data_IF_624515891503
#
_entry.id   IF_624515891503
#
_cell.length_a   1.000
_cell.length_b   1.000
_cell.length_c   1.000
_cell.angle_alpha   90.00
_cell.angle_beta   90.00
_cell.angle_gamma   90.00
#
_symmetry.space_group_name_H-M   'P 1'
#
loop_
_entity.id
_entity.type
_entity.pdbx_description
1 polymer ?
#
# COMPACT_ATOMS: atom_id res chain seq x y z
N UNK A 1 91.96 54.67 40.98
CA UNK A 1 90.41 54.62 40.16
C UNK A 1 90.42 53.19 39.25
N UNK A 2 89.42 52.44 39.78
CA UNK A 2 88.55 51.47 39.08
C UNK A 2 86.91 51.51 38.92
N UNK A 3 86.73 50.45 37.56
CA UNK A 3 85.32 50.81 37.00
C UNK A 3 84.01 49.94 37.28
N UNK A 4 83.14 50.22 37.78
CA UNK A 4 82.16 49.42 38.01
C UNK A 4 81.89 48.57 36.36
N UNK A 5 81.86 47.42 36.74
CA UNK A 5 81.23 46.43 35.69
C UNK A 5 80.05 46.48 35.69
N UNK A 6 79.16 46.05 34.28
CA UNK A 6 77.58 46.27 33.82
C UNK A 6 77.04 44.90 34.53
N UNK A 7 75.95 44.59 35.22
CA UNK A 7 75.41 43.55 35.26
C UNK A 7 75.05 42.17 33.87
N UNK A 8 75.05 41.23 34.45
CA UNK A 8 75.18 39.77 33.11
C UNK A 8 73.35 40.20 32.58
N UNK A 9 73.64 40.05 31.29
CA UNK A 9 72.50 39.86 30.46
C UNK A 9 71.73 38.35 30.14
N UNK A 10 71.20 37.81 31.12
CA UNK A 10 70.33 36.61 31.35
C UNK A 10 69.48 36.45 30.02
N UNK A 11 69.89 35.33 28.82
CA UNK A 11 69.30 34.73 28.05
C UNK A 11 68.37 33.81 28.42
N UNK A 12 67.11 34.09 28.12
CA UNK A 12 66.12 32.74 28.19
C UNK A 12 66.48 31.54 27.65
N UNK A 13 66.57 30.37 28.51
CA UNK A 13 66.70 28.94 27.98
C UNK A 13 66.08 28.53 27.02
N UNK A 14 66.45 28.50 26.05
CA UNK A 14 65.91 27.75 24.66
C UNK A 14 65.28 26.51 24.45
N UNK A 15 66.22 25.08 25.48
CA UNK A 15 65.92 23.96 25.55
C UNK A 15 64.71 23.89 26.61
N UNK A 16 64.00 24.38 27.30
CA UNK A 16 62.26 24.49 28.41
C UNK A 16 61.24 24.83 26.87
N UNK A 17 61.24 25.45 25.93
CA UNK A 17 60.49 25.26 24.83
C UNK A 17 60.72 24.42 24.32
N UNK A 18 61.83 23.97 23.82
CA UNK A 18 61.76 22.77 22.98
C UNK A 18 61.54 21.27 23.26
N UNK A 19 61.86 21.73 24.95
CA UNK A 19 60.97 20.10 25.48
C UNK A 19 59.81 20.07 25.71
N UNK A 20 59.10 21.24 25.99
CA UNK A 20 57.66 21.13 25.76
C UNK A 20 57.07 21.07 25.04
N UNK A 21 57.39 21.60 23.40
CA UNK A 21 57.07 20.97 22.54
C UNK A 21 56.71 19.70 21.66
N UNK A 22 57.95 18.94 22.63
CA UNK A 22 58.43 17.07 22.64
C UNK A 22 57.14 16.36 22.79
N UNK A 23 56.58 17.36 24.22
CA UNK A 23 55.82 16.45 25.26
C UNK A 23 54.22 16.62 24.44
N UNK A 24 54.45 18.00 24.24
CA UNK A 24 53.01 18.38 23.56
C UNK A 24 52.36 17.64 22.55
N UNK A 25 53.46 17.31 21.77
CA UNK A 25 53.20 16.59 19.71
C UNK A 25 53.08 14.96 20.19
N UNK A 26 53.99 14.68 21.46
CA UNK A 26 53.50 12.89 21.78
C UNK A 26 52.31 12.87 22.51
N UNK A 27 51.92 14.05 23.53
CA UNK A 27 50.24 13.68 24.01
C UNK A 27 49.56 14.14 23.08
N UNK A 28 49.43 14.84 22.18
CA UNK A 28 48.31 14.85 21.08
C UNK A 28 48.85 13.87 19.92
N UNK A 29 49.54 13.02 19.35
CA UNK A 29 49.32 12.31 18.79
C UNK A 29 48.93 10.84 19.48
N UNK A 30 48.95 10.47 20.62
CA UNK A 30 47.98 9.79 21.86
C UNK A 30 47.35 9.86 21.59
N UNK A 31 46.53 11.17 22.02
CA UNK A 31 45.30 11.78 22.13
C UNK A 31 44.62 11.51 20.43
N UNK A 32 45.11 11.51 19.43
CA UNK A 32 44.69 11.39 18.13
C UNK A 32 43.92 9.25 17.79
N UNK A 33 45.24 9.23 18.21
CA UNK A 33 45.66 7.68 18.39
C UNK A 33 44.39 7.04 19.09
N UNK A 34 43.97 7.13 19.70
CA UNK A 34 43.76 6.80 20.97
C UNK A 34 42.21 7.02 20.49
N UNK A 35 41.86 8.69 19.65
CA UNK A 35 40.55 8.82 19.25
C UNK A 35 39.69 7.91 18.26
N UNK A 36 40.75 7.60 17.30
CA UNK A 36 41.00 7.03 15.72
C UNK A 36 40.28 5.67 16.78
N UNK A 37 41.35 5.11 17.44
CA UNK A 37 40.54 3.57 18.47
C UNK A 37 39.53 3.09 18.55
N UNK A 38 38.61 4.39 19.50
CA UNK A 38 37.61 4.48 19.91
C UNK A 38 36.67 4.76 18.45
N UNK A 39 37.07 4.86 17.70
CA UNK A 39 35.99 5.25 16.44
C UNK A 39 35.44 3.29 15.95
N UNK A 40 36.59 2.65 16.27
CA UNK A 40 36.16 1.81 15.43
C UNK A 40 35.07 0.84 16.27
N UNK A 41 34.81 0.73 17.65
CA UNK A 41 33.66 0.30 18.47
C UNK A 41 32.42 1.11 18.24
N UNK A 42 32.60 2.65 17.78
CA UNK A 42 31.61 3.34 17.61
C UNK A 42 31.00 2.63 16.12
N UNK A 43 31.35 2.72 15.36
CA UNK A 43 31.89 1.82 14.09
C UNK A 43 30.75 1.05 14.11
N UNK A 44 30.93 -0.41 14.72
CA UNK A 44 30.39 -1.46 15.01
C UNK A 44 29.19 -1.33 15.42
N UNK A 45 28.99 -0.71 16.70
CA UNK A 45 27.81 -0.28 17.36
C UNK A 45 26.80 -0.02 16.25
N UNK A 46 27.14 1.36 15.67
CA UNK A 46 26.10 1.88 14.44
C UNK A 46 25.52 0.76 13.23
N UNK A 47 26.80 -0.57 13.32
CA UNK A 47 26.36 -1.02 11.49
C UNK A 47 25.39 -1.92 12.50
N UNK A 48 26.13 -2.10 13.53
CA UNK A 48 24.54 -3.50 14.33
C UNK A 48 23.32 -2.64 14.69
N UNK A 49 23.32 -1.33 14.69
CA UNK A 49 21.94 -0.97 15.40
C UNK A 49 21.33 -1.01 13.47
N UNK A 50 22.35 -0.61 12.28
CA UNK A 50 21.54 -0.56 11.40
C UNK A 50 21.04 -1.84 10.56
N UNK A 51 21.67 -3.36 10.74
CA UNK A 51 21.70 -4.54 10.11
C UNK A 51 19.73 -4.70 11.66
N UNK A 52 19.65 -4.48 12.39
CA UNK A 52 18.90 -4.55 13.46
C UNK A 52 17.75 -3.60 13.15
N UNK A 53 18.07 -2.28 12.13
CA UNK A 53 16.81 -1.57 11.79
C UNK A 53 16.08 -2.50 10.22
N UNK A 54 17.45 -2.93 9.79
CA UNK A 54 17.20 -3.54 8.28
C UNK A 54 16.06 -4.92 8.55
N UNK A 55 16.65 -5.84 9.71
CA UNK A 55 15.46 -6.82 9.94
C UNK A 55 14.22 -6.20 10.69
N UNK A 56 14.19 -5.36 11.23
CA UNK A 56 12.57 -5.10 11.61
C UNK A 56 12.27 -4.85 10.58
N UNK A 57 12.69 -3.78 9.88
CA UNK A 57 11.77 -3.45 8.25
C UNK A 57 11.58 -4.62 7.36
N UNK A 58 12.46 -5.51 7.42
CA UNK A 58 12.01 -6.73 6.41
C UNK A 58 10.85 -8.13 7.46
N UNK A 59 10.70 -7.76 8.39
CA UNK A 59 10.35 -8.59 9.47
C UNK A 59 8.61 -8.30 9.35
N UNK A 60 8.69 -6.74 9.02
CA UNK A 60 7.59 -5.68 8.89
C UNK A 60 6.51 -5.74 7.75
N UNK A 61 7.59 -6.07 6.75
CA UNK A 61 7.16 -6.27 5.37
C UNK A 61 6.55 -7.58 5.24
N UNK A 62 7.60 -8.53 5.79
CA UNK A 62 6.83 -10.16 5.87
C UNK A 62 5.71 -10.36 6.18
N UNK A 63 5.38 -9.36 7.66
CA UNK A 63 3.61 -9.37 8.34
C UNK A 63 3.25 -8.83 7.36
N UNK A 64 3.34 -7.48 6.45
CA UNK A 64 2.57 -7.10 5.99
C UNK A 64 2.16 -7.49 4.85
N UNK A 65 3.17 -7.79 3.73
CA UNK A 65 2.85 -8.79 2.36
C UNK A 65 2.22 -9.86 2.91
N UNK A 66 1.88 -11.12 3.81
CA UNK A 66 1.07 -11.79 4.04
C UNK A 66 -0.57 -11.41 4.56
N UNK A 67 -0.39 -10.16 4.94
CA UNK A 67 -1.45 -9.05 4.96
C UNK A 67 -1.97 -8.87 3.67
N UNK A 68 -3.20 -8.31 3.61
CA UNK A 68 -3.61 -7.26 1.95
C UNK A 68 -2.71 -5.71 2.71
N UNK A 69 -2.29 -4.97 0.80
CA UNK A 69 -2.14 -3.97 0.84
C UNK A 69 -3.27 -2.79 1.48
N UNK A 70 -3.13 -1.80 1.23
CA UNK A 70 -3.90 -0.41 1.63
C UNK A 70 -5.34 -1.10 0.46
N UNK A 71 -6.48 -1.06 1.57
CA UNK A 71 -7.46 -1.54 0.40
C UNK A 71 -8.32 -0.25 -0.22
N UNK A 72 -8.97 -0.31 -1.31
CA UNK A 72 -9.67 0.53 -1.89
C UNK A 72 -11.05 -0.69 -2.52
N UNK A 73 -12.45 0.31 -1.70
CA UNK A 73 -13.09 -0.49 -2.19
C UNK A 73 -14.17 -0.06 -3.03
N UNK A 74 -14.82 -0.32 -4.15
CA UNK A 74 -15.39 0.43 -4.83
C UNK A 74 -16.83 -0.44 -5.59
N UNK A 75 -17.65 0.68 -4.88
CA UNK A 75 -19.15 -0.03 -5.36
C UNK A 75 -19.83 -0.77 -4.53
N UNK A 76 -20.81 -1.24 -4.51
CA UNK A 76 -21.76 -2.26 -5.56
C UNK A 76 -22.04 -1.64 -7.19
N UNK A 77 -21.51 -2.21 -7.87
CA UNK A 77 -21.74 -1.01 -9.06
C UNK A 77 -23.35 -2.37 -9.90
N UNK A 78 -24.08 -2.51 -10.62
CA UNK A 78 -24.71 -3.05 -11.14
C UNK A 78 -24.55 -2.92 -12.58
N UNK A 79 -24.09 -3.82 -13.53
CA UNK A 79 -23.60 -3.70 -14.96
C UNK A 79 -23.78 -4.42 -15.75
N UNK A 80 -24.42 -3.78 -16.79
CA UNK A 80 -25.09 -4.27 -17.94
C UNK A 80 -24.22 -4.43 -19.25
N UNK A 81 -23.53 -5.54 -19.50
CA UNK A 81 -23.41 -6.15 -20.98
C UNK A 81 -24.05 -5.69 -22.17
N UNK A 82 -23.37 -5.08 -23.30
CA UNK A 82 -24.21 -5.70 -24.19
C UNK A 82 -23.36 -5.15 -25.57
N UNK A 83 -23.44 -6.05 -26.60
CA UNK A 83 -22.69 -6.20 -27.41
C UNK A 83 -23.15 -5.60 -28.77
N UNK A 84 -22.86 -4.76 -29.42
CA UNK A 84 -23.23 -4.21 -30.96
C UNK A 84 -22.29 -4.23 -32.11
N UNK A 85 -23.39 -4.68 -33.44
CA UNK A 85 -22.33 -4.42 -34.25
C UNK A 85 -22.23 -3.22 -35.17
N UNK A 86 -21.33 -3.13 -35.32
CA UNK A 86 -20.90 -1.61 -36.09
C UNK A 86 -20.35 -1.88 -37.56
N UNK A 87 -21.08 -1.65 -38.76
CA UNK A 87 -20.82 -1.60 -39.77
C UNK A 87 -19.61 -0.55 -40.20
N UNK A 88 -18.04 -0.98 -40.39
CA UNK A 88 -17.55 0.04 -41.16
C UNK A 88 -17.69 -0.02 -42.61
N UNK A 89 -18.17 0.61 -43.55
CA UNK A 89 -17.51 0.91 -44.90
C UNK A 89 -16.70 1.67 -45.37
N UNK A 90 -15.60 1.03 -45.66
CA UNK A 90 -13.76 1.56 -46.18
C UNK A 90 -13.93 1.03 -47.85
N UNK A 91 -14.67 2.15 -48.48
CA UNK A 91 -14.93 2.24 -50.07
C UNK A 91 -15.30 1.21 -50.59
N UNK A 92 -14.63 -0.23 -50.42
CA UNK A 92 -14.61 -1.39 -51.38
C UNK A 92 -15.03 -2.89 -50.40
N UNK A 93 -14.69 -2.68 -49.21
CA UNK A 93 -14.83 -3.68 -48.47
C UNK A 93 -16.00 -3.11 -47.16
N UNK A 94 -16.51 -4.42 -46.80
CA UNK A 94 -17.72 -3.73 -45.28
C UNK A 94 -16.82 -5.22 -44.53
N UNK A 95 -16.57 -4.38 -43.44
CA UNK A 95 -16.38 -5.08 -42.33
C UNK A 95 -16.87 -5.05 -40.64
N UNK A 96 -17.31 -5.96 -40.58
CA UNK A 96 -18.30 -6.03 -39.69
C UNK A 96 -17.62 -6.23 -38.41
N UNK A 97 -17.95 -5.18 -37.18
CA UNK A 97 -16.97 -5.76 -36.02
C UNK A 97 -17.93 -5.54 -34.65
N UNK A 98 -17.73 -6.23 -33.48
CA UNK A 98 -18.65 -6.60 -32.80
C UNK A 98 -17.99 -5.35 -31.45
N UNK A 99 -18.52 -4.40 -31.22
CA UNK A 99 -18.30 -3.45 -29.92
C UNK A 99 -18.61 -3.83 -28.71
N UNK A 100 -18.33 -4.16 -27.79
CA UNK A 100 -19.01 -4.75 -26.83
C UNK A 100 -18.55 -3.37 -25.18
N UNK A 101 -19.91 -3.32 -24.95
CA UNK A 101 -19.62 -2.08 -24.02
C UNK A 101 -20.75 -2.25 -23.17
N UNK A 102 -20.38 -1.54 -21.96
CA UNK A 102 -20.79 -1.75 -20.67
C UNK A 102 -21.86 -0.31 -20.24
N UNK A 103 -23.06 -0.94 -19.40
CA UNK A 103 -23.58 0.22 -18.84
C UNK A 103 -23.68 0.38 -16.99
N UNK A 104 -22.98 1.23 -16.69
CA UNK A 104 -22.73 1.11 -15.28
C UNK A 104 -24.51 1.80 -14.51
N UNK A 105 -24.19 0.98 -13.73
CA UNK A 105 -25.75 1.50 -12.41
C UNK A 105 -25.60 1.82 -10.82
N UNK A 106 -25.59 2.71 -10.26
CA UNK A 106 -25.26 2.84 -9.28
C UNK A 106 -26.07 2.85 -8.48
N UNK A 107 -26.39 2.53 -6.68
CA UNK A 107 -27.76 2.38 -5.96
C UNK A 107 -27.94 3.42 -5.88
N UNK A 108 -28.91 3.43 -5.82
CA UNK A 108 -29.81 5.42 -4.89
C UNK A 108 -29.00 5.59 -3.56
N UNK A 109 -29.45 4.51 -3.02
CA UNK A 109 -28.66 4.94 -1.73
C UNK A 109 -27.75 3.68 -1.26
N UNK A 110 -26.58 3.79 -0.60
CA UNK A 110 -25.83 2.75 -0.23
C UNK A 110 -25.51 3.37 1.15
N UNK A 111 -25.89 2.04 2.03
CA UNK A 111 -25.65 2.30 3.65
C UNK A 111 -24.05 1.45 4.32
N UNK A 112 -22.94 2.15 4.55
CA UNK A 112 -21.72 1.32 4.64
C UNK A 112 -21.59 0.81 5.83
N UNK A 113 -21.80 -0.20 6.70
CA UNK A 113 -21.44 -0.11 8.10
C UNK A 113 -19.64 -1.08 7.68
N UNK A 114 -18.57 -0.47 8.44
CA UNK A 114 -17.21 -1.05 8.35
C UNK A 114 -16.86 -1.21 10.18
N UNK A 115 -16.88 -2.00 10.36
CA UNK A 115 -15.98 -2.86 11.47
C UNK A 115 -14.43 -3.25 11.28
N UNK A 116 -13.82 -2.68 12.51
CA UNK A 116 -12.42 -2.14 12.07
C UNK A 116 -11.93 -3.09 13.45
N UNK A 117 -11.29 -4.38 13.35
CA UNK A 117 -10.38 -5.16 14.36
C UNK A 117 -9.19 -5.11 14.15
N UNK A 118 -8.17 -4.55 15.49
CA UNK A 118 -6.54 -4.72 15.45
C UNK A 118 -6.17 -5.78 15.81
N UNK A 119 -4.98 -6.82 14.76
CA UNK A 119 -4.76 -7.96 15.23
C UNK A 119 -3.33 -7.64 15.44
N UNK A 120 -2.66 -7.81 16.67
CA UNK A 120 -1.22 -7.90 16.80
C UNK A 120 -0.83 -9.40 15.87
N UNK A 121 0.19 -9.09 14.80
CA UNK A 121 0.42 -10.35 14.57
C UNK A 121 2.21 -10.02 14.70
N UNK A 122 2.85 -11.20 14.93
CA UNK A 122 4.52 -11.57 15.01
C UNK A 122 5.04 -12.56 14.56
N UNK A 123 6.12 -11.82 14.50
CA UNK A 123 7.91 -12.57 13.43
C UNK A 123 8.66 -12.72 14.58
N UNK A 124 9.00 -13.69 14.63
CA UNK A 124 10.00 -13.95 15.63
C UNK A 124 9.80 -13.02 17.29
N UNK A 125 10.78 -11.72 17.29
CA UNK A 125 10.04 -10.85 18.48
C UNK A 125 9.64 -10.10 17.71
N UNK A 126 9.94 -9.38 16.85
CA UNK A 126 8.99 -8.60 15.81
C UNK A 126 7.48 -8.74 16.07
N UNK A 127 6.90 -7.60 15.97
CA UNK A 127 5.16 -7.30 16.41
C UNK A 127 4.95 -6.22 15.25
N UNK A 128 3.98 -6.46 14.43
CA UNK A 128 2.84 -5.80 13.75
C UNK A 128 1.50 -5.55 14.03
N UNK A 129 0.53 -4.69 13.69
CA UNK A 129 -0.69 -4.45 13.82
C UNK A 129 -1.08 -4.77 12.16
N UNK A 130 -2.08 -5.58 12.60
CA UNK A 130 -2.97 -5.59 10.98
C UNK A 130 -4.48 -6.10 11.30
N UNK A 131 -4.95 -4.96 10.17
CA UNK A 131 -6.23 -4.22 10.58
C UNK A 131 -7.11 -5.48 9.62
N UNK A 132 -8.28 -5.68 10.60
CA UNK A 132 -9.12 -6.23 9.04
C UNK A 132 -10.61 -5.66 9.69
N UNK A 133 -11.27 -5.63 8.57
CA UNK A 133 -12.26 -4.75 8.44
C UNK A 133 -13.43 -5.70 7.91
N UNK A 134 -14.47 -5.80 8.84
CA UNK A 134 -15.96 -6.58 8.53
C UNK A 134 -16.99 -5.48 7.47
N UNK A 135 -16.82 -5.92 6.23
CA UNK A 135 -17.77 -4.57 5.76
C UNK A 135 -19.02 -4.94 5.04
N UNK A 136 -20.13 -4.25 5.73
CA UNK A 136 -21.35 -4.45 5.60
C UNK A 136 -21.88 -3.56 4.66
N UNK A 137 -22.42 -3.64 3.03
CA UNK A 137 -22.73 -2.81 2.15
C UNK A 137 -24.02 -3.55 2.10
N UNK A 138 -25.09 -2.24 1.92
CA UNK A 138 -26.91 -2.62 1.85
C UNK A 138 -26.75 -1.05 1.20
N UNK A 139 -28.45 -1.65 0.42
CA UNK A 139 -28.89 -0.46 -0.27
C UNK A 139 -30.09 -1.20 -1.27
N UNK A 140 -30.00 -0.07 -2.12
CA UNK A 140 -31.25 -0.57 -3.03
C UNK A 140 -31.14 -0.12 -4.24
N UNK A 141 -31.68 -1.21 -5.55
CA UNK A 141 -31.25 -0.60 -6.66
C UNK A 141 -32.53 -1.04 -7.27
N UNK A 142 -32.55 0.21 -8.26
CA UNK A 142 -33.98 0.46 -8.86
C UNK A 142 -34.14 -0.27 -10.20
N UNK A 143 -35.34 -0.91 -10.24
CA UNK A 143 -35.94 -1.94 -11.56
C UNK A 143 -36.52 -0.96 -12.38
N UNK A 144 -35.98 0.11 -12.98
CA UNK A 144 -35.96 1.51 -14.19
C UNK A 144 -36.13 0.92 -15.18
N UNK A 145 -36.92 0.68 -16.20
CA UNK A 145 -37.03 0.71 -17.75
C UNK A 145 -35.81 1.42 -18.41
N UNK A 146 -35.46 2.61 -18.35
CA UNK A 146 -34.70 3.18 -18.84
C UNK A 146 -32.93 2.69 -19.13
N UNK A 147 -33.11 1.57 -18.35
CA UNK A 147 -31.68 0.37 -18.50
C UNK A 147 -31.79 -0.35 -19.47
N UNK A 148 -32.78 -0.38 -20.28
CA UNK A 148 -33.26 -0.71 -21.79
C UNK A 148 -31.56 -0.78 -22.68
N UNK A 149 -31.13 -2.00 -23.32
CA UNK A 149 -29.62 -1.99 -23.86
C UNK A 149 -30.64 -0.97 -25.57
N UNK A 150 -29.74 -0.94 -26.21
CA UNK A 150 -30.05 -0.55 -27.68
C UNK A 150 -30.88 -1.51 -28.37
N UNK A 151 -31.62 -0.93 -29.06
CA UNK A 151 -32.95 -2.28 -30.03
C UNK A 151 -31.68 -2.68 -30.80
N UNK A 152 -30.56 -2.16 -31.41
CA UNK A 152 -29.70 -2.69 -32.11
C UNK A 152 -28.62 -3.26 -32.14
N UNK A 153 -28.63 -3.30 -30.33
CA UNK A 153 -27.57 -4.54 -29.97
C UNK A 153 -28.10 -5.44 -28.67
N UNK A 154 -27.37 -6.45 -28.52
CA UNK A 154 -27.46 -7.82 -28.00
C UNK A 154 -27.15 -7.86 -26.65
N UNK A 155 -28.37 -7.86 -25.37
CA UNK A 155 -28.06 -7.78 -24.02
C UNK A 155 -27.35 -8.79 -23.66
N UNK A 156 -26.48 -8.88 -22.70
CA UNK A 156 -25.72 -10.08 -22.31
C UNK A 156 -26.47 -10.40 -20.92
N UNK A 157 -25.75 -11.21 -20.21
CA UNK A 157 -26.75 -11.78 -18.57
C UNK A 157 -25.47 -10.07 -17.84
N UNK A 158 -26.33 -9.54 -17.14
CA UNK A 158 -26.44 -8.15 -16.06
C UNK A 158 -25.53 -8.87 -14.46
N UNK A 159 -24.76 -8.14 -13.97
CA UNK A 159 -24.18 -8.61 -12.97
C UNK A 159 -23.93 -7.48 -11.95
N UNK A 160 -23.94 -7.87 -10.29
CA UNK A 160 -23.41 -7.05 -9.78
C UNK A 160 -22.08 -7.08 -9.26
N UNK A 161 -21.13 -6.03 -9.74
CA UNK A 161 -19.93 -6.34 -9.33
C UNK A 161 -19.66 -5.13 -7.69
N UNK A 162 -18.44 -5.72 -7.63
CA UNK A 162 -17.79 -5.45 -6.32
C UNK A 162 -16.30 -5.21 -6.90
N UNK A 163 -15.54 -3.96 -7.14
CA UNK A 163 -14.01 -3.54 -7.39
C UNK A 163 -13.37 -2.98 -6.09
N UNK A 164 -11.88 -4.03 -6.06
CA UNK A 164 -11.40 -4.00 -4.84
C UNK A 164 -9.67 -3.36 -5.50
N UNK A 165 -9.11 -3.02 -4.97
CA UNK A 165 -7.80 -2.99 -5.21
C UNK A 165 -6.51 -3.88 -5.04
N UNK A 166 -7.18 -4.88 -4.52
CA UNK A 166 -6.75 -5.93 -4.21
C UNK A 166 -7.03 -7.31 -4.03
N UNK A 167 -7.42 -8.61 -4.44
CA UNK A 167 -8.56 -9.43 -4.48
C UNK A 167 -8.34 -10.25 -3.01
N UNK A 168 -6.44 -10.34 -2.95
CA UNK A 168 -6.03 -11.08 -1.60
C UNK A 168 -6.19 -10.66 -0.60
N UNK A 169 -7.42 -9.38 -0.36
CA UNK A 169 -7.63 -9.24 0.97
C UNK A 169 -8.56 -9.90 1.23
N UNK A 170 -9.57 -10.38 0.17
CA UNK A 170 -10.69 -10.93 0.64
C UNK A 170 -10.09 -12.43 1.44
N UNK A 171 -10.53 -12.10 2.65
CA UNK A 171 -10.31 -13.56 3.43
C UNK A 171 -11.38 -14.56 3.38
N UNK A 172 -12.54 -14.28 3.11
CA UNK A 172 -13.80 -15.02 2.96
C UNK A 172 -14.37 -15.06 2.00
N UNK A 173 -15.32 -16.25 1.37
CA UNK A 173 -16.42 -15.48 0.07
C UNK A 173 -17.22 -14.69 0.55
N UNK A 174 -17.38 -13.58 -0.19
CA UNK A 174 -18.72 -12.52 0.41
C UNK A 174 -20.05 -13.32 -0.05
N UNK A 175 -20.75 -12.79 1.02
CA UNK A 175 -22.56 -13.49 1.07
C UNK A 175 -22.76 -12.04 0.09
N UNK A 176 -23.55 -11.88 -0.95
CA UNK A 176 -24.37 -10.99 -1.46
C UNK A 176 -25.67 -11.52 -1.58
N UNK A 177 -26.75 -10.50 -1.40
CA UNK A 177 -27.80 -11.07 -1.71
C UNK A 177 -28.64 -9.91 -2.50
N UNK A 178 -30.00 -10.12 -3.32
CA UNK A 178 -30.49 -9.35 -3.95
C UNK A 178 -31.94 -9.74 -4.26
N UNK A 179 -33.24 -8.81 -3.04
CA UNK A 179 -34.40 -9.20 -3.32
C UNK A 179 -34.44 -10.43 -2.66
N UNK A 180 -33.82 -10.38 -1.26
CA UNK A 180 -33.76 -11.61 -0.41
C UNK A 180 -33.32 -12.78 -0.91
N UNK A 181 -32.79 -12.88 -1.93
CA UNK A 181 -32.05 -14.33 -3.05
C UNK A 181 -30.46 -14.26 -2.69
N UNK A 182 -30.32 -15.41 -2.49
CA UNK A 182 -28.27 -15.16 -2.48
C UNK A 182 -28.26 -15.76 -3.64
N UNK A 183 -27.23 -14.56 -4.02
CA UNK A 183 -26.40 -14.69 -5.15
C UNK A 183 -25.01 -15.42 -5.35
N UNK A 184 -24.29 -15.90 -6.58
CA UNK A 184 -23.02 -16.85 -6.38
C UNK A 184 -22.10 -15.88 -6.54
N UNK A 185 -21.12 -15.76 -5.49
CA UNK A 185 -20.21 -14.87 -5.74
C UNK A 185 -19.16 -15.42 -6.72
N UNK A 186 -18.63 -14.65 -7.94
CA UNK A 186 -17.69 -15.40 -8.80
C UNK A 186 -16.59 -14.49 -8.63
N UNK A 187 -15.18 -14.83 -8.54
CA UNK A 187 -14.08 -14.09 -8.93
C UNK A 187 -13.72 -12.95 -10.00
N UNK A 188 -13.18 -11.76 -9.73
CA UNK A 188 -13.09 -10.89 -10.62
C UNK A 188 -14.23 -9.87 -10.50
N UNK A 189 -13.98 -8.44 -10.69
CA UNK A 189 -15.05 -7.16 -10.90
C UNK A 189 -15.59 -7.46 -12.04
N UNK A 190 -15.11 -7.65 -13.27
CA UNK A 190 -15.33 -7.45 -14.14
C UNK A 190 -15.40 -5.66 -14.70
N UNK A 191 -14.99 -5.02 -13.78
CA UNK A 191 -14.78 -3.69 -14.10
C UNK A 191 -13.32 -2.84 -14.56
N UNK A 192 -13.05 -2.95 -16.22
CA UNK A 192 -11.87 -3.16 -15.85
C UNK A 192 -10.91 -3.80 -15.58
N UNK A 193 -9.33 -3.39 -15.29
CA UNK A 193 -8.75 -4.28 -14.82
C UNK A 193 -8.64 -4.50 -13.32
N UNK A 194 -9.88 -4.07 -12.47
CA UNK A 194 -9.80 -3.97 -11.12
C UNK A 194 -9.83 -5.38 -10.78
N UNK A 195 -9.45 -5.69 -9.47
CA UNK A 195 -9.75 -6.50 -8.92
C UNK A 195 -10.84 -6.80 -8.32
N UNK A 196 -11.36 -7.75 -7.68
CA UNK A 196 -13.17 -8.02 -7.04
C UNK A 196 -13.62 -8.68 -7.32
N UNK A 197 -14.75 -8.60 -7.43
CA UNK A 197 -16.03 -10.16 -7.36
C UNK A 197 -17.22 -9.44 -8.11
N UNK A 198 -18.05 -10.46 -8.69
CA UNK A 198 -19.31 -10.38 -9.40
C UNK A 198 -20.18 -10.98 -9.00
N UNK A 199 -21.46 -11.11 -9.36
CA UNK A 199 -22.33 -12.20 -9.40
C UNK A 199 -23.28 -11.95 -10.25
N UNK A 200 -23.75 -12.50 -11.15
CA UNK A 200 -24.48 -12.60 -12.35
C UNK A 200 -26.37 -12.67 -11.91
N UNK A 201 -27.19 -11.77 -12.31
CA UNK A 201 -28.20 -12.25 -11.89
C UNK A 201 -29.47 -12.09 -13.28
N UNK A 202 -30.23 -13.28 -13.02
CA UNK A 202 -30.76 -13.67 -13.72
C UNK A 202 -31.76 -13.50 -14.53
N UNK A 203 -32.48 -12.31 -14.27
CA UNK A 203 -33.82 -10.98 -14.52
C UNK A 203 -34.07 -10.63 -13.43
N UNK A 204 -34.57 -9.58 -13.66
CA UNK A 204 -34.83 -8.43 -13.00
C UNK A 204 -33.66 -7.71 -11.36
N UNK A 205 -33.02 -6.58 -12.14
CA UNK A 205 -32.13 -6.72 -11.33
C UNK A 205 -31.88 -5.54 -10.13
N UNK A 206 -33.59 -5.37 -9.67
CA UNK A 206 -33.56 -4.04 -8.71
C UNK A 206 -34.34 -5.10 -7.62
N UNK A 207 -34.32 -4.37 -6.28
CA UNK A 207 -34.63 -4.50 -5.07
C UNK A 207 -33.32 -4.15 -4.11
N UNK A 208 -33.47 -4.52 -3.09
CA UNK A 208 -32.80 -4.25 -1.54
C UNK A 208 -31.56 -5.39 -1.94
N UNK A 209 -30.34 -4.95 -1.94
CA UNK A 209 -28.86 -5.28 -1.79
C UNK A 209 -28.29 -5.17 -0.35
N UNK A 210 -27.41 -6.80 -0.21
CA UNK A 210 -26.71 -6.42 0.93
C UNK A 210 -25.46 -7.72 0.54
N UNK A 211 -24.45 -7.09 0.65
CA UNK A 211 -23.41 -7.42 0.94
C UNK A 211 -22.33 -7.73 2.26
N UNK A 212 -21.90 -8.76 2.46
CA UNK A 212 -21.05 -8.48 3.30
C UNK A 212 -20.01 -9.60 2.80
N UNK A 213 -18.42 -8.65 3.69
CA UNK A 213 -17.32 -9.23 3.17
C UNK A 213 -16.06 -9.09 4.20
N UNK A 214 -15.39 -9.74 4.24
CA UNK A 214 -14.11 -9.86 5.44
C UNK A 214 -12.91 -9.27 4.49
N UNK A 215 -12.36 -7.89 5.20
CA UNK A 215 -11.43 -7.48 4.64
C UNK A 215 -9.59 -7.51 5.52
N UNK A 216 -8.57 -7.94 4.63
CA UNK A 216 -7.11 -8.21 5.57
C UNK A 216 -6.43 -7.02 4.88
#
# INVERSE_FOLDING_TARGET
MPASLPPPKVLPSQGGIVMVKQILTHKTTVLLLLGLLLMLPMQWILDLNQERQAYRREAIEKIMGSASGPQRLIGPVLVQPFVREVTLHDGKEVKRYQERLLRYRLPQRLDAHIGMEVTPRTLGIYQAQVYQAKVTLSGTLDADPDWQVPADAVAETPYLSLALSDARGISQIPTLTLGGKSLEVLPGARLGQLAGVHAPLTTDAGGRFEVELTLQ
#
